data_IF_532798212747
#
_entry.id   IF_532798212747
#
_cell.length_a   1.000
_cell.length_b   1.000
_cell.length_c   1.000
_cell.angle_alpha   90.00
_cell.angle_beta   90.00
_cell.angle_gamma   90.00
#
_symmetry.space_group_name_H-M   'P 1'
#
loop_
_entity.id
_entity.type
_entity.pdbx_description
1 polymer ?
#
# COMPACT_ATOMS: atom_id res chain seq x y z
N UNK A 1 -10.78 -3.43 5.29
CA UNK A 1 -9.54 -2.72 4.15
C UNK A 1 -9.83 -3.45 2.75
N UNK A 2 -10.35 -4.24 2.72
CA UNK A 2 -10.75 -5.14 1.39
C UNK A 2 -11.91 -4.31 0.67
N UNK A 3 -12.61 -4.03 1.37
CA UNK A 3 -13.89 -3.26 0.79
C UNK A 3 -13.63 -1.91 0.33
N UNK A 4 -11.91 -1.05 1.46
CA UNK A 4 -11.66 0.12 0.72
C UNK A 4 -11.15 0.08 -0.49
N UNK A 5 -10.20 -1.01 -0.63
CA UNK A 5 -9.85 -1.24 -1.61
C UNK A 5 -10.47 -1.67 -3.11
N UNK A 6 -11.61 -1.99 -2.83
CA UNK A 6 -12.83 -2.24 -4.00
C UNK A 6 -13.26 -1.49 -4.24
N UNK A 7 -13.19 -0.33 -3.45
CA UNK A 7 -14.10 1.28 -4.01
C UNK A 7 -12.80 2.10 -4.70
N UNK A 8 -11.68 2.32 -4.42
CA UNK A 8 -10.79 2.71 -4.88
C UNK A 8 -10.69 2.22 -6.26
N UNK A 9 -10.28 1.13 -6.06
CA UNK A 9 -10.31 0.19 -8.03
C UNK A 9 -11.92 0.49 -8.83
N UNK A 10 -12.88 0.56 -8.25
CA UNK A 10 -13.88 1.25 -8.66
C UNK A 10 -14.00 2.58 -9.21
N UNK A 11 -13.68 3.27 -8.42
CA UNK A 11 -13.20 4.56 -8.48
C UNK A 11 -12.29 5.07 -9.66
N UNK A 12 -11.45 4.09 -10.42
CA UNK A 12 -10.64 4.72 -11.11
C UNK A 12 -9.37 4.86 -10.96
N UNK A 13 -9.10 4.72 -9.85
CA UNK A 13 -7.48 5.26 -9.30
C UNK A 13 -6.87 4.53 -9.18
N UNK A 14 -5.43 4.92 -9.31
CA UNK A 14 -4.55 3.72 -9.16
C UNK A 14 -4.25 2.91 -7.96
N UNK A 15 -4.05 1.99 -7.98
CA UNK A 15 -4.19 1.48 -6.37
C UNK A 15 -2.68 0.54 -6.09
N UNK A 16 -2.33 0.81 -5.47
CA UNK A 16 -0.98 -0.26 -5.06
C UNK A 16 -1.22 -0.96 -3.53
N UNK A 17 -1.02 -2.04 -3.83
CA UNK A 17 -0.15 -3.18 -2.81
C UNK A 17 1.00 -2.70 -2.05
N UNK A 18 1.57 -2.46 -1.04
CA UNK A 18 2.94 -2.37 -0.55
C UNK A 18 3.18 -3.14 0.65
N UNK A 19 3.35 -4.21 1.19
CA UNK A 19 3.90 -4.74 1.79
C UNK A 19 5.33 -5.29 1.85
N UNK A 20 5.05 -5.51 3.72
CA UNK A 20 6.89 -5.87 4.03
C UNK A 20 6.76 -7.18 3.62
N UNK A 21 5.66 -8.02 3.57
CA UNK A 21 5.91 -9.43 3.22
C UNK A 21 6.39 -10.13 1.92
N UNK A 22 7.25 -11.21 1.98
CA UNK A 22 7.94 -11.66 0.74
C UNK A 22 6.23 -12.66 0.22
N UNK A 23 5.66 -12.41 -0.73
CA UNK A 23 4.67 -12.42 -1.81
C UNK A 23 4.71 -13.94 -2.19
N UNK A 24 3.52 -15.24 -2.27
CA UNK A 24 3.74 -16.51 -2.80
C UNK A 24 2.39 -16.70 -3.55
N UNK A 25 2.71 -17.95 -3.90
CA UNK A 25 1.49 -18.27 -4.88
C UNK A 25 -0.24 -17.95 -4.29
N UNK A 26 -0.19 -18.15 -2.64
CA UNK A 26 -1.12 -18.26 -1.95
C UNK A 26 -1.64 -16.90 -1.87
N UNK A 27 -0.97 -15.89 -1.97
CA UNK A 27 -0.91 -14.39 -1.94
C UNK A 27 -1.74 -13.70 -3.13
N UNK A 28 -1.25 -14.46 -4.17
CA UNK A 28 -2.19 -13.97 -5.20
C UNK A 28 -3.07 -14.36 -5.31
N UNK A 29 -3.44 -15.51 -4.98
CA UNK A 29 -4.69 -16.13 -5.23
C UNK A 29 -5.68 -15.78 -4.52
N UNK A 30 -5.15 -15.38 -2.81
CA UNK A 30 -6.13 -14.73 -2.21
C UNK A 30 -6.80 -13.43 -3.09
N UNK A 31 -5.70 -12.54 -3.57
CA UNK A 31 -6.29 -11.03 -3.98
C UNK A 31 -7.24 -11.71 -5.25
N UNK A 32 -7.03 -12.36 -6.38
CA UNK A 32 -8.14 -12.89 -7.21
C UNK A 32 -9.32 -13.41 -6.26
N UNK A 33 -9.54 -14.47 -5.61
CA UNK A 33 -10.34 -14.67 -5.39
C UNK A 33 -11.20 -13.79 -4.62
N UNK A 34 -10.67 -12.91 -4.19
CA UNK A 34 -11.07 -11.71 -3.43
C UNK A 34 -11.69 -10.40 -4.32
N UNK A 35 -11.56 -10.87 -5.65
CA UNK A 35 -11.62 -9.29 -6.90
C UNK A 35 -10.97 -8.28 -6.38
N UNK A 36 -9.90 -8.66 -5.48
CA UNK A 36 -8.74 -7.25 -5.62
C UNK A 36 -7.80 -7.21 -6.84
N UNK A 37 -8.66 -6.17 -7.51
CA UNK A 37 -7.85 -5.88 -8.81
C UNK A 37 -6.90 -4.92 -8.95
N UNK A 38 -5.49 -5.30 -8.20
CA UNK A 38 -5.11 -3.86 -8.59
C UNK A 38 -4.15 -3.56 -9.25
N UNK A 39 -3.29 -1.95 -9.75
CA UNK A 39 -2.31 -1.74 -10.71
C UNK A 39 -1.15 -2.26 -10.23
N UNK A 40 -0.68 -2.37 -8.96
CA UNK A 40 0.56 -3.01 -8.83
C UNK A 40 0.95 -3.22 -7.33
N UNK A 41 1.99 -4.32 -7.60
CA UNK A 41 2.42 -4.99 -6.32
C UNK A 41 3.69 -4.63 -5.77
N UNK A 42 3.57 -3.93 -4.80
CA UNK A 42 5.23 -4.19 -4.08
C UNK A 42 5.67 -4.86 -3.05
N UNK A 43 6.12 -5.69 -3.23
CA UNK A 43 6.90 -6.52 -1.73
C UNK A 43 8.00 -7.21 -1.60
N UNK A 44 8.07 -7.17 -0.23
CA UNK A 44 9.64 -7.81 -0.03
C UNK A 44 10.59 -8.87 -0.95
N UNK A 45 11.61 -8.47 -1.20
CA UNK A 45 12.39 -9.00 -1.76
C UNK A 45 12.51 -10.80 -0.87
N UNK A 46 12.62 -12.03 -1.65
CA UNK A 46 13.25 -12.61 -1.13
C UNK A 46 14.63 -12.18 -0.39
N UNK A 47 15.21 -12.99 1.16
CA UNK A 47 16.37 -12.67 1.60
C UNK A 47 16.45 -10.88 1.92
N UNK A 48 15.87 -10.55 1.79
CA UNK A 48 15.43 -8.52 2.41
C UNK A 48 15.50 -8.76 3.87
N UNK A 49 16.26 -8.29 4.36
CA UNK A 49 16.04 -7.72 5.73
C UNK A 49 16.02 -6.27 6.24
N UNK A 50 15.42 -5.55 5.56
CA UNK A 50 15.74 -4.10 5.92
C UNK A 50 14.04 -4.41 6.68
N UNK A 51 14.29 -2.98 7.15
CA UNK A 51 12.66 -2.71 8.55
C UNK A 51 12.00 -2.25 7.39
N UNK A 52 10.33 -2.65 8.31
CA UNK A 52 9.35 -2.25 7.10
C UNK A 52 9.35 -0.78 6.48
N UNK A 53 9.48 0.10 7.60
CA UNK A 53 8.99 1.24 7.26
C UNK A 53 10.46 1.50 5.99
N UNK A 54 11.75 1.32 5.95
CA UNK A 54 12.53 1.58 5.56
C UNK A 54 12.66 0.75 4.19
N UNK A 55 11.78 -0.38 3.87
CA UNK A 55 11.61 -1.40 2.65
C UNK A 55 10.50 -0.64 1.80
N UNK A 56 9.09 -0.17 3.06
CA UNK A 56 8.14 0.72 2.08
C UNK A 56 8.74 2.14 1.51
N UNK A 57 9.21 2.90 2.03
CA UNK A 57 9.78 4.38 1.48
C UNK A 57 10.42 3.87 0.34
N UNK A 58 11.60 3.21 0.63
CA UNK A 58 12.27 2.74 -0.75
C UNK A 58 11.43 2.75 -1.88
N UNK A 59 10.72 1.32 -1.84
CA UNK A 59 9.80 0.52 -2.54
C UNK A 59 9.21 2.06 -3.57
N UNK A 60 8.17 3.15 -2.39
CA UNK A 60 7.16 3.82 -2.92
C UNK A 60 8.14 5.41 -3.16
N UNK A 61 9.02 5.32 -2.81
CA UNK A 61 9.82 6.63 -3.22
C UNK A 61 10.38 6.51 -4.57
N UNK A 62 10.68 5.34 -5.02
CA UNK A 62 11.21 4.65 -6.62
C UNK A 62 9.81 4.88 -7.69
N UNK A 63 8.56 4.23 -7.34
CA UNK A 63 7.16 4.57 -8.15
C UNK A 63 6.68 5.75 -7.99
N UNK A 64 6.94 6.88 -7.06
CA UNK A 64 6.74 7.88 -6.68
C UNK A 64 7.58 8.98 -8.39
N UNK A 65 8.79 8.47 -8.12
CA UNK A 65 9.76 9.11 -8.98
C UNK A 65 9.07 8.86 -10.20
N UNK A 66 8.51 8.34 -11.04
CA UNK A 66 7.55 7.95 -12.04
C UNK A 66 7.36 9.16 -12.35
N UNK A 67 7.54 9.83 -13.72
CA UNK A 67 6.44 11.24 -14.25
C UNK A 67 4.77 11.16 -14.21
N UNK A 68 4.55 10.02 -14.25
CA UNK A 68 3.26 10.12 -13.97
C UNK A 68 2.24 9.90 -12.71
N UNK A 69 3.18 9.65 -11.30
CA UNK A 69 2.71 10.04 -10.63
C UNK A 69 3.24 10.99 -9.49
N UNK A 70 4.00 11.67 -9.76
CA UNK A 70 4.92 12.86 -9.05
C UNK A 70 4.34 13.63 -8.54
N UNK A 71 3.23 14.42 -9.18
CA UNK A 71 2.26 15.85 -8.26
C UNK A 71 0.76 14.89 -8.04
N UNK A 72 0.82 13.68 -8.35
CA UNK A 72 -0.46 12.75 -8.16
C UNK A 72 -0.99 12.84 -6.66
N UNK A 73 -2.10 13.08 -6.20
CA UNK A 73 -2.33 12.98 -4.73
C UNK A 73 -2.25 11.59 -3.96
N UNK A 74 -1.54 11.20 -3.44
CA UNK A 74 -1.00 9.75 -2.70
C UNK A 74 -1.68 9.92 -1.18
N UNK A 75 -2.58 8.65 -1.12
CA UNK A 75 -3.07 7.91 0.28
C UNK A 75 -2.26 6.56 -0.16
N UNK A 76 -2.35 6.68 1.55
CA UNK A 76 -1.45 5.32 2.07
C UNK A 76 -2.72 4.67 3.36
N UNK A 77 -3.23 3.58 3.12
CA UNK A 77 -3.78 2.11 4.26
C UNK A 77 -2.92 1.66 4.91
N UNK A 78 -2.23 1.85 6.16
CA UNK A 78 -0.91 0.84 6.98
C UNK A 78 -1.89 1.08 8.45
N UNK A 79 -1.78 0.26 8.95
CA UNK A 79 -1.79 0.00 10.65
C UNK A 79 -1.07 0.29 11.33
N UNK A 80 0.59 0.16 10.96
CA UNK A 80 1.92 0.11 11.80
C UNK A 80 2.36 1.73 11.74
N UNK A 81 2.05 2.07 13.16
CA UNK A 81 2.69 3.39 13.45
C UNK A 81 3.73 3.55 13.37
N UNK A 82 4.62 3.09 13.42
CA UNK A 82 6.43 3.58 12.77
C UNK A 82 6.39 3.54 10.66
N UNK A 83 5.62 2.58 10.21
CA UNK A 83 5.70 3.17 9.15
C UNK A 83 5.00 3.95 8.65
N UNK A 84 3.86 4.25 9.31
CA UNK A 84 3.04 5.68 8.73
C UNK A 84 4.06 6.94 8.99
N UNK A 85 5.04 6.78 10.35
CA UNK A 85 5.64 7.84 10.33
C UNK A 85 6.60 8.45 9.14
N UNK A 86 7.36 6.71 8.90
CA UNK A 86 8.40 6.92 8.33
C UNK A 86 8.22 7.33 6.46
N UNK A 87 6.68 6.96 6.09
CA UNK A 87 5.70 7.72 4.91
C UNK A 87 5.30 8.94 4.67
N UNK A 88 4.83 9.25 6.10
CA UNK A 88 4.74 10.84 6.10
C UNK A 88 5.81 11.92 5.82
N UNK A 89 7.17 10.93 5.98
CA UNK A 89 8.25 12.15 5.68
C UNK A 89 8.51 12.35 3.96
N UNK A 90 7.81 11.44 3.71
CA UNK A 90 7.49 10.93 1.83
C UNK A 90 5.88 12.02 1.10
N UNK A 91 5.75 12.71 1.94
CA UNK A 91 4.39 13.58 1.54
C UNK A 91 3.60 12.70 1.12
N UNK A 92 3.16 11.36 1.85
CA UNK A 92 2.10 10.62 1.48
C UNK A 92 0.85 10.74 2.89
N UNK A 93 -0.17 10.84 2.13
CA UNK A 93 -1.21 11.09 3.36
C UNK A 93 -1.35 9.26 4.09
N UNK A 94 -0.90 9.17 5.13
CA UNK A 94 -1.09 8.08 5.80
C UNK A 94 -2.19 7.99 6.70
N UNK A 95 -3.15 6.40 6.43
CA UNK A 95 -4.29 6.67 7.67
C UNK A 95 -4.32 5.36 8.15
N UNK A 96 -4.81 4.74 9.60
CA UNK A 96 -4.98 3.50 9.81
C UNK A 96 -6.42 3.05 9.44
N UNK A 97 -6.69 1.73 9.10
CA UNK A 97 -7.80 1.55 8.71
C UNK A 97 -8.06 0.82 9.50
N UNK A 98 -7.84 0.53 10.90
CA UNK A 98 -8.44 -0.03 12.31
C UNK A 98 -9.31 1.58 12.58
N UNK A 99 -8.90 2.78 12.56
CA UNK A 99 -9.49 3.90 12.84
C UNK A 99 -10.38 4.41 12.31
N UNK A 100 -10.53 3.96 10.74
CA UNK A 100 -11.56 4.22 9.79
C UNK A 100 -12.89 3.12 10.22
N UNK A 101 -12.39 2.12 10.82
CA UNK A 101 -13.73 1.26 10.89
C UNK A 101 -14.28 1.80 11.61
N UNK A 102 -13.57 1.84 12.97
CA UNK A 102 -14.14 2.51 14.18
C UNK A 102 -15.20 3.61 14.37
N UNK A 103 -14.83 4.17 13.32
CA UNK A 103 -15.74 5.75 12.81
C UNK A 103 -16.87 5.30 12.06
N UNK A 104 -16.91 4.71 11.36
CA UNK A 104 -18.09 4.23 10.54
C UNK A 104 -19.01 3.26 11.42
N UNK A 105 -18.21 2.75 12.39
CA UNK A 105 -19.32 1.66 13.08
C UNK A 105 -20.04 2.30 14.56
#
# INVERSE_FOLDING_TARGET
>A
LADQIRKRVHAGDYVVICTARTMGFADFEFLFENGLCVDKILSRPAGNMESDGKLKAKQLASLFNLRQFKLANKVMFDDAPSVRSSLRKLGIAVICPTKIQERVA
#
